data_IF_221063793601
#
_entry.id   IF_221063793601
#
_cell.length_a   1.000
_cell.length_b   1.000
_cell.length_c   1.000
_cell.angle_alpha   90.00
_cell.angle_beta   90.00
_cell.angle_gamma   90.00
#
_symmetry.space_group_name_H-M   'P 1'
#
loop_
_entity.id
_entity.type
_entity.pdbx_description
1 polymer ?
#
# COMPACT_ATOMS: atom_id res chain seq x y z
N UNK A 1 15.76 5.01 29.50
CA UNK A 1 14.19 5.39 29.60
C UNK A 1 14.09 4.79 28.14
N UNK A 2 13.10 3.99 28.76
CA UNK A 2 12.54 4.13 26.74
C UNK A 2 11.88 5.20 25.83
N UNK A 3 11.85 4.81 24.89
CA UNK A 3 11.08 6.35 23.84
C UNK A 3 9.99 6.14 23.87
N UNK A 4 9.23 7.26 24.85
CA UNK A 4 7.89 7.13 24.47
C UNK A 4 7.10 6.93 22.96
N UNK A 5 6.43 6.48 22.82
CA UNK A 5 5.83 5.99 21.70
C UNK A 5 5.46 7.20 20.71
N UNK A 6 5.30 8.28 21.13
CA UNK A 6 5.77 9.71 20.44
C UNK A 6 6.72 9.59 19.78
N UNK A 7 8.43 9.51 20.34
CA UNK A 7 9.55 9.93 19.79
C UNK A 7 10.05 8.95 18.80
N UNK A 8 8.89 7.53 18.89
CA UNK A 8 9.17 6.52 17.51
C UNK A 8 8.49 6.80 16.50
N UNK A 9 7.31 7.78 16.80
CA UNK A 9 6.06 8.17 15.61
C UNK A 9 6.89 9.27 14.85
N UNK A 10 7.56 10.17 15.92
CA UNK A 10 7.99 11.00 15.02
C UNK A 10 9.22 10.58 14.69
N UNK A 11 10.43 9.99 15.18
CA UNK A 11 11.24 9.52 14.07
C UNK A 11 11.32 8.67 12.93
N UNK A 12 9.99 8.04 13.32
CA UNK A 12 9.62 6.68 11.67
C UNK A 12 9.22 7.92 10.41
N UNK A 13 8.82 9.15 11.07
CA UNK A 13 8.08 9.42 10.09
C UNK A 13 9.26 10.53 9.07
N UNK A 14 10.00 10.59 9.81
CA UNK A 14 11.81 11.88 9.72
C UNK A 14 12.15 10.90 8.37
N UNK A 15 12.48 9.55 9.24
CA UNK A 15 12.67 8.59 8.07
C UNK A 15 12.16 8.72 6.43
N UNK A 16 11.01 8.45 6.29
CA UNK A 16 10.05 8.26 5.66
C UNK A 16 10.18 9.50 4.74
N UNK A 17 9.87 10.84 5.47
CA UNK A 17 9.93 12.37 5.00
C UNK A 17 11.57 12.23 3.67
N UNK A 18 12.93 12.27 4.57
CA UNK A 18 13.83 11.50 3.97
C UNK A 18 14.20 10.69 2.80
N UNK A 19 13.26 9.64 3.26
CA UNK A 19 13.00 9.20 1.67
C UNK A 19 12.16 9.09 0.72
N UNK A 20 11.76 10.47 0.67
CA UNK A 20 10.84 11.12 -0.47
C UNK A 20 9.49 11.07 -0.09
N UNK A 21 8.81 10.51 1.00
CA UNK A 21 7.71 10.25 1.29
C UNK A 21 6.95 11.20 1.69
N UNK A 22 5.68 11.41 1.68
CA UNK A 22 4.53 12.07 1.96
C UNK A 22 4.17 11.64 3.05
N UNK A 23 3.30 11.79 4.02
CA UNK A 23 2.69 11.05 4.93
C UNK A 23 0.65 11.43 4.60
N UNK A 24 0.23 10.69 4.00
CA UNK A 24 -1.40 11.01 4.02
C UNK A 24 -2.25 10.15 4.79
N UNK A 25 -3.17 11.28 5.69
CA UNK A 25 -3.83 10.64 5.99
C UNK A 25 -5.54 10.28 5.43
N UNK A 26 -5.85 9.16 5.89
CA UNK A 26 -7.20 8.94 4.71
C UNK A 26 -8.04 8.13 6.26
N UNK A 27 -9.53 8.54 6.30
CA UNK A 27 -10.28 7.37 6.78
C UNK A 27 -10.96 6.21 6.67
N UNK A 28 -10.56 5.59 7.41
CA UNK A 28 -10.89 3.64 6.75
C UNK A 28 -12.35 3.02 7.58
N UNK A 29 -12.96 2.22 7.16
CA UNK A 29 -13.53 1.43 7.74
C UNK A 29 -13.27 1.10 9.63
N UNK A 30 -14.17 1.42 10.58
CA UNK A 30 -13.90 0.90 11.35
C UNK A 30 -13.47 -1.00 11.37
N UNK A 31 -12.26 -1.95 11.40
CA UNK A 31 -11.88 -3.15 11.02
C UNK A 31 -12.55 -3.59 12.27
N UNK A 32 -12.93 -3.72 13.51
CA UNK A 32 -13.82 -4.20 14.58
C UNK A 32 -15.63 -4.08 14.57
N UNK A 33 -16.16 -3.76 12.96
CA UNK A 33 -17.65 -3.15 13.29
C UNK A 33 -17.67 -4.92 12.78
N UNK A 34 -18.75 -5.60 12.99
CA UNK A 34 -19.10 -6.89 12.68
C UNK A 34 -19.54 -6.48 10.85
N UNK A 35 -19.12 -7.26 10.21
CA UNK A 35 -19.21 -7.46 8.59
C UNK A 35 -18.30 -6.79 7.99
N UNK A 36 -17.47 -6.02 8.82
CA UNK A 36 -15.75 -5.51 8.41
C UNK A 36 -15.67 -7.09 7.07
N UNK A 37 -14.99 -8.03 7.78
CA UNK A 37 -14.36 -9.03 7.08
C UNK A 37 -15.05 -9.38 5.52
N UNK A 38 -16.43 -9.46 5.79
CA UNK A 38 -17.25 -9.41 4.55
C UNK A 38 -17.55 -8.36 3.38
N UNK A 39 -17.10 -7.38 4.13
CA UNK A 39 -17.20 -6.31 3.16
C UNK A 39 -15.65 -5.92 2.61
N UNK A 40 -14.42 -6.71 3.28
CA UNK A 40 -12.97 -6.70 3.03
C UNK A 40 -13.28 -7.34 1.64
N UNK A 41 -13.74 -8.64 1.89
CA UNK A 41 -13.96 -9.61 0.85
C UNK A 41 -15.15 -9.43 -0.71
N UNK A 42 -16.16 -8.76 -0.39
CA UNK A 42 -16.85 -8.13 -1.30
C UNK A 42 -15.96 -7.40 -2.12
N UNK A 43 -15.34 -6.44 -1.72
CA UNK A 43 -14.20 -5.45 -2.03
C UNK A 43 -13.39 -6.35 -2.89
N UNK A 44 -12.32 -6.82 -2.35
CA UNK A 44 -11.08 -7.60 -3.13
C UNK A 44 -11.72 -8.37 -4.15
N UNK A 45 -12.78 -9.08 -4.39
CA UNK A 45 -13.54 -9.41 -4.95
C UNK A 45 -13.89 -8.70 -6.50
N UNK A 46 -14.18 -7.64 -5.91
CA UNK A 46 -14.45 -6.11 -7.00
C UNK A 46 -13.10 -6.17 -8.23
N UNK A 47 -12.31 -5.90 -7.16
CA UNK A 47 -11.03 -5.33 -7.47
C UNK A 47 -10.32 -6.24 -8.23
N UNK A 48 -10.18 -7.50 -7.97
CA UNK A 48 -9.91 -8.95 -8.76
C UNK A 48 -10.23 -9.02 -10.41
N UNK A 49 -11.79 -9.03 -10.19
CA UNK A 49 -12.33 -8.61 -11.25
C UNK A 49 -12.19 -7.48 -12.43
N UNK A 50 -12.02 -6.59 -11.64
CA UNK A 50 -11.25 -5.32 -12.39
C UNK A 50 -10.25 -5.51 -13.65
N UNK A 51 -9.08 -5.78 -12.64
CA UNK A 51 -8.08 -6.38 -13.16
C UNK A 51 -7.90 -7.58 -14.09
N UNK A 52 -8.53 -8.38 -13.93
CA UNK A 52 -8.76 -9.09 -15.40
C UNK A 52 -9.39 -8.62 -16.15
N UNK A 53 -10.59 -7.90 -16.02
CA UNK A 53 -10.78 -7.32 -17.26
C UNK A 53 -10.24 -6.15 -17.72
N UNK A 54 -8.85 -5.46 -17.38
CA UNK A 54 -8.08 -4.76 -17.70
C UNK A 54 -6.64 -5.40 -18.02
N UNK A 55 -6.62 -6.31 -18.95
CA UNK A 55 -5.79 -7.00 -19.07
C UNK A 55 -4.03 -5.89 -19.83
N UNK A 56 -4.25 -4.76 -20.37
CA UNK A 56 -3.92 -3.77 -20.50
C UNK A 56 -3.10 -3.07 -19.51
N UNK A 57 -3.78 -2.83 -18.29
CA UNK A 57 -3.08 -2.52 -16.99
C UNK A 57 -1.95 -3.37 -16.74
N UNK A 58 -2.89 -4.81 -16.84
CA UNK A 58 -1.75 -5.90 -16.14
C UNK A 58 -0.51 -6.07 -16.82
N UNK A 59 -0.39 -6.08 -17.91
CA UNK A 59 0.59 -5.81 -19.23
C UNK A 59 1.33 -5.18 -19.09
N UNK A 60 0.86 -3.56 -18.53
CA UNK A 60 1.89 -2.89 -18.36
C UNK A 60 2.78 -2.83 -16.97
N UNK A 61 1.95 -2.98 -15.94
CA UNK A 61 2.55 -3.32 -14.54
C UNK A 61 3.54 -4.45 -14.67
N UNK A 62 3.33 -5.67 -15.37
CA UNK A 62 4.63 -6.80 -15.63
C UNK A 62 5.47 -6.35 -16.37
N UNK A 63 5.27 -5.52 -17.29
CA UNK A 63 6.51 -4.40 -17.86
C UNK A 63 7.34 -3.74 -17.23
N UNK A 64 6.93 -2.82 -16.70
CA UNK A 64 7.00 -1.74 -15.15
C UNK A 64 8.21 -2.96 -14.65
N UNK A 65 7.63 -3.96 -14.17
CA UNK A 65 8.23 -5.16 -12.89
C UNK A 65 9.49 -5.26 -13.57
N UNK A 66 9.55 -5.46 -14.87
CA UNK A 66 10.67 -6.37 -15.38
C UNK A 66 11.52 -4.83 -15.53
N UNK A 67 11.04 -3.93 -15.40
CA UNK A 67 12.28 -2.49 -15.97
C UNK A 67 13.00 -2.17 -14.55
N UNK A 68 12.33 -2.54 -13.05
CA UNK A 68 13.08 -2.46 -12.08
C UNK A 68 13.85 -3.73 -11.74
N UNK A 69 13.65 -4.55 -12.22
CA UNK A 69 14.80 -5.68 -11.84
C UNK A 69 15.45 -5.74 -13.11
N UNK A 70 16.01 -5.30 -13.93
CA UNK A 70 17.21 -4.89 -14.50
C UNK A 70 17.62 -3.61 -14.32
N UNK A 71 17.66 -2.72 -13.57
CA UNK A 71 17.99 -1.73 -12.87
C UNK A 71 19.14 -2.41 -11.46
N UNK A 72 18.77 -3.47 -11.26
CA UNK A 72 19.64 -4.35 -9.83
C UNK A 72 20.96 -4.91 -10.23
N UNK A 73 20.78 -5.06 -11.63
CA UNK A 73 22.11 -6.19 -12.22
C UNK A 73 23.62 -5.52 -12.90
N UNK A 74 23.11 -3.83 -12.69
CA UNK A 74 24.16 -3.30 -13.14
C UNK A 74 25.62 -2.22 -12.49
#
# INVERSE_FOLDING_TARGET
MASSVNERVQKRRETLRAAGLRPVQIWVPDTRRPGFAAECHRQSVQVALADVADRGLQDFLDAALGDLDHEGEA
#
